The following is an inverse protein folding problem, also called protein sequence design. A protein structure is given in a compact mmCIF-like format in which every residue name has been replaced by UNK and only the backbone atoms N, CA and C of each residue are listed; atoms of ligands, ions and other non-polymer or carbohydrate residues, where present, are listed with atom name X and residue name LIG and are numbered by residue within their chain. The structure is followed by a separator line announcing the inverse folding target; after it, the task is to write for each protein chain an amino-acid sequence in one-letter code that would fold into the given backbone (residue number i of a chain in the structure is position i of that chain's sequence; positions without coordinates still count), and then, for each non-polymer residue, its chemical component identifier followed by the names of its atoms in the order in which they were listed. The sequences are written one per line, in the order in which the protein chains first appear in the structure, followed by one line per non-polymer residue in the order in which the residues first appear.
data_IF_787150709963
#
_entry.id   IF_787150709963
#
_cell.length_a   1.000
_cell.length_b   1.000
_cell.length_c   1.000
_cell.angle_alpha   90.00
_cell.angle_beta   90.00
_cell.angle_gamma   90.00
#
_symmetry.space_group_name_H-M   'P 1'
#
loop_
_entity.id
_entity.type
_entity.pdbx_description
1 polymer ?
#
# COMPACT_ATOMS: atom_id res chain seq x y z
N UNK A 1 16.93 -10.19 14.42
CA UNK A 1 17.63 -10.34 15.80
C UNK A 1 16.24 -11.53 16.72
N UNK A 2 15.22 -10.46 17.17
CA UNK A 2 14.09 -10.57 17.63
C UNK A 2 13.51 -11.90 17.11
N UNK A 3 13.62 -12.49 16.07
CA UNK A 3 12.78 -13.88 15.68
C UNK A 3 11.63 -13.19 14.81
N UNK A 4 11.40 -12.53 14.48
CA UNK A 4 10.57 -11.97 13.95
C UNK A 4 9.79 -12.82 12.52
N UNK A 5 8.97 -13.55 12.23
CA UNK A 5 8.56 -13.92 11.14
C UNK A 5 8.06 -13.72 9.65
N UNK A 6 7.65 -12.19 9.87
CA UNK A 6 7.50 -11.31 8.78
C UNK A 6 8.15 -9.83 9.09
N UNK A 7 8.71 -9.48 7.85
CA UNK A 7 8.75 -7.84 8.26
C UNK A 7 8.17 -7.13 7.09
N UNK A 8 7.92 -6.02 7.88
CA UNK A 8 6.67 -5.33 6.72
C UNK A 8 7.31 -4.19 6.87
N UNK A 9 7.84 -3.77 5.30
CA UNK A 9 8.63 -2.75 5.27
C UNK A 9 7.55 -1.51 5.23
N UNK A 10 7.80 -0.93 5.87
CA UNK A 10 6.48 0.61 5.88
C UNK A 10 7.70 1.57 5.37
N UNK A 11 6.48 1.99 4.88
CA UNK A 11 6.95 3.79 3.67
C UNK A 11 6.94 5.00 3.74
N UNK A 12 6.23 4.80 5.49
CA UNK A 12 5.17 5.59 5.50
C UNK A 12 4.01 6.15 5.41
N UNK A 13 3.01 7.01 5.45
CA UNK A 13 1.82 7.01 5.43
C UNK A 13 1.22 7.02 4.46
N UNK A 14 0.34 5.77 3.73
CA UNK A 14 -0.80 5.71 2.50
C UNK A 14 -1.06 7.15 2.07
N UNK A 15 -0.37 7.27 0.77
CA UNK A 15 -0.68 8.40 -0.34
C UNK A 15 -2.42 8.05 -0.66
N UNK A 16 -2.88 8.84 -0.98
CA UNK A 16 -4.59 9.17 -2.04
C UNK A 16 -5.38 8.56 -0.88
N UNK A 17 -6.53 8.62 -1.28
CA UNK A 17 -8.62 9.17 -0.82
C UNK A 17 -8.74 10.72 -0.45
N UNK A 18 -9.08 10.87 0.19
CA UNK A 18 -10.16 11.91 0.98
C UNK A 18 -8.79 12.82 2.02
N UNK A 19 -8.22 12.07 2.90
CA UNK A 19 -7.37 11.95 3.78
C UNK A 19 -6.35 12.01 3.87
N UNK A 20 -5.35 10.91 2.73
CA UNK A 20 -4.36 10.84 2.39
C UNK A 20 -2.83 11.77 2.84
N UNK A 21 -2.03 11.29 2.89
CA UNK A 21 -0.88 12.36 2.87
C UNK A 21 -0.86 12.88 1.53
N UNK A 22 -0.58 14.28 1.44
CA UNK A 22 0.05 14.85 0.20
C UNK A 22 1.46 14.48 -0.31
N UNK A 23 2.38 14.46 0.70
CA UNK A 23 3.38 14.12 0.49
C UNK A 23 3.60 12.77 0.35
N UNK A 24 5.42 12.21 -0.48
CA UNK A 24 5.48 10.76 0.27
C UNK A 24 7.19 10.48 -0.78
N UNK A 25 7.19 9.11 -0.47
CA UNK A 25 8.85 8.74 -1.66
C UNK A 25 7.77 8.69 -2.77
N UNK A 26 8.58 8.48 -3.93
CA UNK A 26 8.74 7.85 -5.20
C UNK A 26 8.62 5.83 -5.07
N UNK A 27 7.92 5.49 -6.05
CA UNK A 27 7.68 4.37 -6.03
C UNK A 27 9.05 3.67 -6.31
N UNK A 28 9.75 4.41 -7.04
CA UNK A 28 11.59 3.94 -7.16
C UNK A 28 12.25 3.84 -5.91
N UNK A 29 12.00 5.38 -5.27
CA UNK A 29 12.72 5.39 -3.89
C UNK A 29 12.11 4.54 -2.74
N UNK A 30 10.94 3.64 -3.43
CA UNK A 30 10.35 2.90 -2.21
C UNK A 30 11.21 1.75 -2.56
N UNK A 31 11.03 1.23 -3.75
CA UNK A 31 11.82 0.13 -3.81
C UNK A 31 13.47 -0.54 -3.22
N UNK A 32 13.84 0.56 -3.53
CA UNK A 32 15.23 0.83 -3.15
C UNK A 32 15.28 0.83 -1.61
N UNK A 33 14.65 1.25 -0.99
CA UNK A 33 14.61 0.95 0.59
C UNK A 33 13.77 -0.57 1.11
N UNK A 34 12.92 -0.60 0.48
CA UNK A 34 12.76 -2.41 0.48
C UNK A 34 13.81 -3.27 0.04
N UNK A 35 14.75 -2.91 -0.84
CA UNK A 35 15.77 -3.60 -1.28
C UNK A 35 16.95 -3.71 -0.29
N UNK A 36 17.32 -2.61 0.05
CA UNK A 36 18.02 -2.32 1.72
C UNK A 36 17.56 -3.65 2.73
N UNK A 37 15.91 -3.00 2.97
CA UNK A 37 15.69 -3.21 4.53
C UNK A 37 15.53 -5.36 4.37
N UNK A 38 15.30 -5.80 3.51
CA UNK A 38 15.17 -6.69 3.03
C UNK A 38 16.24 -7.78 3.37
N UNK A 39 17.57 -7.36 2.11
CA UNK A 39 18.99 -7.85 2.51
C UNK A 39 19.26 -7.90 3.79
N UNK A 40 19.08 -7.31 4.52
CA UNK A 40 19.31 -6.86 5.98
C UNK A 40 19.08 -7.45 6.95
N UNK A 41 17.02 -7.78 6.98
CA UNK A 41 16.59 -8.75 7.05
C UNK A 41 17.10 -10.27 6.96
N UNK A 42 17.11 -10.69 5.71
CA UNK A 42 17.66 -11.47 4.86
C UNK A 42 19.07 -12.43 5.46
N UNK A 43 20.23 -11.25 5.93
CA UNK A 43 21.68 -11.89 6.42
C UNK A 43 21.33 -12.27 7.43
N UNK A 44 19.89 -11.88 8.55
CA UNK A 44 20.00 -12.46 10.05
C UNK A 44 19.23 -13.57 9.80
N UNK A 45 18.13 -13.56 9.13
CA UNK A 45 17.37 -15.13 8.62
C UNK A 45 16.68 -14.82 6.96
N UNK A 46 17.55 -15.65 6.20
CA UNK A 46 17.70 -16.42 4.90
C UNK A 46 15.68 -16.21 4.49
N UNK A 47 14.59 -17.04 6.04
CA UNK A 47 13.61 -17.53 5.04
C UNK A 47 12.39 -16.42 5.51
N UNK A 48 13.00 -15.32 6.42
CA UNK A 48 11.63 -14.39 6.52
C UNK A 48 10.96 -13.69 5.73
N UNK A 49 9.87 -13.59 5.70
CA UNK A 49 8.60 -13.25 4.74
C UNK A 49 9.16 -11.72 4.84
N UNK A 50 8.91 -11.27 3.81
CA UNK A 50 9.20 -9.60 3.55
C UNK A 50 8.24 -9.27 2.92
N UNK A 51 7.43 -8.15 3.65
CA UNK A 51 6.32 -7.47 2.39
C UNK A 51 6.80 -5.81 2.76
N UNK A 52 5.56 -5.62 1.45
CA UNK A 52 5.65 -4.07 1.61
C UNK A 52 4.36 -3.17 1.65
N UNK A 53 4.76 -1.84 2.31
CA UNK A 53 3.12 -1.23 3.09
C UNK A 53 3.74 -0.04 2.91
N UNK A 54 2.46 0.89 2.36
CA UNK A 54 2.69 2.55 3.24
C UNK A 54 3.24 3.06 1.82
N UNK A 55 3.52 4.58 2.08
CA UNK A 55 3.90 5.71 0.97
C UNK A 55 3.38 5.69 -0.07
N UNK A 56 3.71 5.42 -1.36
CA UNK A 56 3.08 5.17 -2.59
C UNK A 56 2.57 3.97 -2.86
N UNK A 57 2.10 2.85 -1.93
CA UNK A 57 1.74 1.86 -2.98
C UNK A 57 0.49 1.86 -1.87
N UNK A 58 -0.58 2.14 -2.57
CA UNK A 58 -1.66 2.24 -2.19
C UNK A 58 -3.15 1.00 -3.00
N UNK A 59 -2.62 1.37 -4.21
CA UNK A 59 -3.51 0.49 -5.12
C UNK A 59 -3.00 -1.11 -5.98
N UNK A 60 -3.77 -1.72 -6.66
CA UNK A 60 -3.46 -2.68 -7.17
C UNK A 60 -2.25 -2.50 -7.94
N UNK A 61 -2.38 -1.62 -8.71
CA UNK A 61 -1.68 -0.94 -9.63
C UNK A 61 0.06 -0.83 -9.58
N UNK A 62 -0.15 -0.29 -8.43
CA UNK A 62 1.29 0.55 -7.60
C UNK A 62 1.94 -0.88 -6.71
N UNK A 63 1.01 -2.02 -6.19
CA UNK A 63 1.78 -2.97 -5.91
C UNK A 63 2.23 -4.20 -7.20
N UNK A 64 1.17 -4.16 -8.11
CA UNK A 64 1.93 -4.73 -9.51
C UNK A 64 3.37 -4.05 -9.61
N UNK A 65 3.25 -2.83 -9.80
CA UNK A 65 4.18 -2.30 -10.11
C UNK A 65 5.90 -2.65 -9.27
N UNK A 66 5.75 -2.29 -7.81
CA UNK A 66 6.82 -3.16 -6.82
C UNK A 66 6.54 -4.62 -7.09
N UNK A 67 6.24 -5.58 -7.55
CA UNK A 67 6.27 -7.13 -7.46
C UNK A 67 6.79 -6.97 -9.13
N UNK A 68 6.83 -6.13 -9.59
CA UNK A 68 7.45 -6.95 -11.11
C UNK A 68 8.88 -5.75 -11.32
N UNK A 69 9.61 -5.18 -10.06
CA UNK A 69 10.63 -4.88 -10.28
C UNK A 69 11.59 -4.96 -9.08
N UNK A 70 11.06 -5.85 -8.24
CA UNK A 70 12.38 -6.35 -7.22
C UNK A 70 11.47 -7.94 -7.02
N UNK A 71 12.70 -9.02 -6.39
CA UNK A 71 12.29 -10.32 -6.11
C UNK A 71 12.29 -9.98 -4.26
N UNK A 72 12.55 -9.08 -3.78
CA UNK A 72 12.58 -8.65 -2.30
C UNK A 72 11.59 -8.87 -1.58
N UNK A 73 10.52 -9.08 -2.20
CA UNK A 73 9.41 -8.98 -1.38
C UNK A 73 8.62 -10.22 -1.98
N UNK A 74 7.55 -10.71 -0.87
CA UNK A 74 7.26 -12.03 -0.79
C UNK A 74 5.66 -11.33 -1.34
N UNK A 75 5.26 -10.21 -0.77
CA UNK A 75 4.07 -9.82 -0.90
C UNK A 75 3.57 -8.65 -0.47
N UNK A 76 2.30 -8.03 -0.26
CA UNK A 76 1.82 -6.72 0.11
C UNK A 76 0.90 -6.82 1.29
N UNK A 77 1.30 -5.71 2.15
CA UNK A 77 0.34 -5.96 3.83
C UNK A 77 -0.31 -4.36 3.23
N UNK A 78 -2.37 -4.87 3.08
CA UNK A 78 -2.79 -3.80 3.35
C UNK A 78 -3.50 -3.58 4.38
N UNK A 79 -3.61 -2.12 4.78
CA UNK A 79 -5.03 -1.46 5.24
C UNK A 79 -6.06 -0.27 4.94
N UNK A 80 -5.49 0.60 4.78
CA UNK A 80 -6.17 1.83 3.96
C UNK A 80 -6.63 1.64 2.53
N UNK A 81 -5.87 0.62 2.10
CA UNK A 81 -5.60 0.46 0.56
C UNK A 81 -7.02 -0.66 0.52
N UNK A 82 -7.00 -1.17 1.45
CA UNK A 82 -8.31 -2.50 1.82
C UNK A 82 -9.47 -2.03 2.07
N UNK A 83 -9.54 -1.47 3.15
CA UNK A 83 -10.78 -0.79 3.90
C UNK A 83 -11.38 0.60 3.92
N UNK A 84 -10.21 1.57 3.67
CA UNK A 84 -10.95 3.15 3.54
C UNK A 84 -11.15 3.91 2.36
N UNK A 85 -9.88 3.35 1.44
CA UNK A 85 -9.75 3.67 0.46
C UNK A 85 -11.07 3.37 -1.09
N UNK A 86 -10.91 2.06 -0.94
CA UNK A 86 -12.67 1.43 -1.49
C UNK A 86 -13.77 1.63 -1.51
N UNK A 87 -14.18 2.19 0.19
CA UNK A 87 -15.52 2.37 1.01
C UNK A 87 -15.31 3.62 0.73
N UNK A 88 -14.26 5.13 0.53
CA UNK A 88 -14.65 6.14 0.31
C UNK A 88 -15.29 6.47 -0.92
N UNK A 89 -14.86 5.25 -2.40
CA UNK A 89 -15.58 6.06 -3.49
C UNK A 89 -16.89 5.03 -3.54
N UNK A 90 -16.60 3.96 -3.09
CA UNK A 90 -18.47 2.88 -3.14
C UNK A 90 -19.51 4.24 -2.18
N UNK A 91 -19.20 4.91 -1.11
CA UNK A 91 -20.13 5.59 -0.56
C UNK A 91 -20.73 6.81 -1.20
N UNK A 92 -19.04 7.35 -1.79
CA UNK A 92 -19.33 8.67 -2.49
C UNK A 92 -20.54 8.65 -3.72
N UNK A 93 -19.66 7.32 -4.62
CA UNK A 93 -20.75 7.21 -5.47
C UNK A 93 -21.91 6.82 -5.34
N UNK A 94 -22.51 5.77 -4.35
CA UNK A 94 -23.93 6.07 -4.02
C UNK A 94 -24.57 7.19 -3.73
N UNK A 95 -23.93 8.02 -2.74
CA UNK A 95 -24.78 9.34 -2.45
C UNK A 95 -24.74 10.03 -3.80
N UNK A 96 -23.88 10.19 -4.75
CA UNK A 96 -23.87 11.22 -6.16
C UNK A 96 -25.27 9.98 -6.31
N UNK A 97 -25.80 8.97 -6.81
CA UNK A 97 -26.69 8.16 -7.10
C UNK A 97 -27.66 9.05 -7.23
N UNK A 98 -28.07 8.54 -6.09
CA UNK A 98 -29.39 9.12 -4.81
C UNK A 98 -29.34 10.57 -5.15
N UNK A 99 -28.34 11.84 -5.06
CA UNK A 99 -28.79 13.03 -5.16
C UNK A 99 -29.18 13.25 -6.56
N UNK A 100 -28.84 12.46 -7.38
CA UNK A 100 -29.36 12.79 -8.91
C UNK A 100 -30.74 12.35 -9.21
N UNK A 101 -31.44 11.66 -8.52
CA UNK A 101 -32.97 11.24 -8.75
C UNK A 101 -33.58 12.70 -8.11
N UNK A 102 -34.64 12.87 -9.66
CA UNK A 102 -35.18 13.97 -9.28
C UNK A 102 -37.08 13.43 -9.74
N UNK A 103 -37.54 13.95 -7.78
CA UNK A 103 -38.85 13.64 -8.17
C UNK A 103 -40.04 13.93 -9.50
N UNK A 104 -41.02 12.80 -9.80
CA UNK A 104 -41.73 13.59 -11.26
C UNK A 104 -42.42 14.67 -10.89
N UNK A 105 -42.59 15.83 -10.29
CA UNK A 105 -42.96 16.60 -10.20
C UNK A 105 -42.75 18.13 -10.98
#
# INVERSE_FOLDING_TARGET
EAGADVIVCHLGLTTGGAIGAETGKTLDESIEYINDWAAAARSVRSDVIVLCHGGPIAMPEDVRYVLERTDAVDGFYGASSMERLPVEVAIKARIEEFSALKPNR
#
